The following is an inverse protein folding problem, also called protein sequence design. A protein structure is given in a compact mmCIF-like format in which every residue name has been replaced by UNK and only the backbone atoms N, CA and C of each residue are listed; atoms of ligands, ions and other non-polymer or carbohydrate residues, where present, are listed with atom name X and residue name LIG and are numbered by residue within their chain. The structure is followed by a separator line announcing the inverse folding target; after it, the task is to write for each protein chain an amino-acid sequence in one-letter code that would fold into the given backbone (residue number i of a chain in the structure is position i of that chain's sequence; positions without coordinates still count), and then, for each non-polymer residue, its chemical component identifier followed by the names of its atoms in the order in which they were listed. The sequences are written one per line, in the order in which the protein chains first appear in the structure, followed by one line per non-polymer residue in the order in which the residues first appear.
data_IF_043921351557
#
_entry.id   IF_043921351557
#
_cell.length_a   1.000
_cell.length_b   1.000
_cell.length_c   1.000
_cell.angle_alpha   90.00
_cell.angle_beta   90.00
_cell.angle_gamma   90.00
#
_symmetry.space_group_name_H-M   'P 1'
#
loop_
_entity.id
_entity.type
_entity.pdbx_description
1 polymer ?
#
# COMPACT_ATOMS: atom_id res chain seq x y z
N UNK A 1 16.79 16.27 13.09
CA UNK A 1 17.77 15.62 13.78
C UNK A 1 17.40 16.31 15.38
N UNK A 2 16.96 17.17 15.28
CA UNK A 2 16.89 17.60 16.66
C UNK A 2 14.92 17.78 17.16
N UNK A 3 14.41 17.06 16.42
CA UNK A 3 12.81 16.90 16.98
C UNK A 3 12.45 15.11 16.89
N UNK A 4 12.47 14.52 17.40
CA UNK A 4 11.87 13.57 17.54
C UNK A 4 10.21 13.38 16.62
N UNK A 5 10.33 13.05 15.58
CA UNK A 5 9.05 12.81 14.86
C UNK A 5 9.11 11.52 15.03
N UNK A 6 7.58 11.56 15.57
CA UNK A 6 7.16 9.78 15.44
C UNK A 6 6.90 9.57 14.74
N UNK A 7 7.14 8.42 13.88
CA UNK A 7 6.78 7.89 12.34
C UNK A 7 5.28 7.66 12.25
N UNK A 8 4.93 8.08 11.33
CA UNK A 8 3.34 8.37 10.99
C UNK A 8 3.21 7.14 10.41
N UNK A 9 2.86 6.24 11.02
CA UNK A 9 2.43 4.69 10.87
C UNK A 9 1.02 4.93 10.07
N UNK A 10 0.33 5.64 10.10
CA UNK A 10 -1.11 5.36 8.81
C UNK A 10 -0.82 6.40 8.46
N UNK A 11 0.13 6.77 7.82
CA UNK A 11 0.08 7.52 6.50
C UNK A 11 1.42 6.28 5.76
N UNK A 12 2.01 5.65 6.31
CA UNK A 12 2.95 4.20 5.86
C UNK A 12 2.15 3.70 5.10
N UNK A 13 0.96 3.08 5.87
CA UNK A 13 -0.05 2.32 5.71
C UNK A 13 -0.43 2.60 4.24
N UNK A 14 -1.31 4.12 4.01
CA UNK A 14 -1.74 4.34 3.32
C UNK A 14 -0.60 4.79 2.19
N UNK A 15 0.93 5.02 2.06
CA UNK A 15 1.37 4.88 0.99
C UNK A 15 1.42 3.43 0.71
N UNK A 16 1.79 2.29 1.40
CA UNK A 16 1.85 1.31 1.08
C UNK A 16 0.75 0.60 0.57
N UNK A 17 -0.38 0.99 0.40
CA UNK A 17 -1.65 0.71 -0.54
C UNK A 17 -1.62 1.25 -1.55
N UNK A 18 -0.75 2.59 -1.57
CA UNK A 18 -0.66 3.03 -3.08
C UNK A 18 0.48 2.45 -3.93
N UNK A 19 1.50 1.87 -3.29
CA UNK A 19 2.62 0.98 -4.10
C UNK A 19 1.81 -0.51 -4.50
N UNK A 20 0.76 -0.83 -3.62
CA UNK A 20 -0.08 -2.13 -4.19
C UNK A 20 -0.57 -1.71 -5.32
N UNK A 21 -1.44 -0.71 -5.38
CA UNK A 21 -1.99 -0.21 -6.73
C UNK A 21 -1.24 -0.26 -7.94
N UNK A 22 0.06 -0.01 -7.98
CA UNK A 22 1.17 0.43 -8.91
C UNK A 22 1.31 -1.24 -9.54
N UNK A 23 1.78 -1.99 -8.37
CA UNK A 23 2.42 -3.19 -8.58
C UNK A 23 1.20 -4.25 -8.96
N UNK A 24 0.19 -4.10 -8.74
CA UNK A 24 -0.54 -4.80 -9.36
C UNK A 24 -0.81 -4.20 -10.82
N UNK A 25 -1.09 -3.03 -11.23
CA UNK A 25 -0.94 -2.82 -12.17
C UNK A 25 0.09 -3.36 -13.05
N UNK A 26 1.39 -3.34 -12.88
CA UNK A 26 2.31 -3.61 -13.18
C UNK A 26 2.06 -5.30 -13.44
N UNK A 27 2.20 -5.87 -12.62
CA UNK A 27 1.54 -7.55 -13.07
C UNK A 27 0.43 -7.53 -14.00
N UNK A 28 -0.61 -7.22 -13.92
CA UNK A 28 -1.73 -7.28 -14.75
C UNK A 28 -1.69 -6.88 -16.24
N UNK A 29 -0.48 -5.55 -16.68
CA UNK A 29 0.13 -5.11 -17.60
C UNK A 29 0.54 -6.38 -18.48
N UNK A 30 1.24 -7.14 -17.56
CA UNK A 30 2.78 -8.29 -18.29
C UNK A 30 2.27 -9.40 -18.81
N UNK A 31 0.77 -9.64 -18.39
CA UNK A 31 -0.22 -11.03 -18.59
C UNK A 31 -1.57 -10.14 -19.67
N UNK A 32 -1.87 -11.20 -20.57
CA UNK A 32 -3.02 -11.04 -21.17
C UNK A 32 -4.25 -11.94 -20.19
N UNK A 33 -4.16 -13.00 -19.73
CA UNK A 33 -4.55 -13.86 -19.18
C UNK A 33 -4.73 -13.61 -17.62
N UNK A 34 -5.67 -13.78 -16.68
CA UNK A 34 -6.04 -14.00 -15.60
C UNK A 34 -4.83 -14.82 -15.26
N UNK A 35 -5.44 -16.29 -15.40
CA UNK A 35 -3.93 -17.31 -15.06
C UNK A 35 -2.64 -17.90 -15.04
N UNK A 36 -2.64 -17.10 -16.26
CA UNK A 36 -0.92 -16.65 -16.20
C UNK A 36 -0.41 -16.13 -15.35
N UNK A 37 -1.17 -14.68 -14.60
CA UNK A 37 -1.01 -13.46 -14.37
C UNK A 37 -0.76 -14.60 -12.37
N UNK A 38 -2.00 -15.14 -12.32
CA UNK A 38 -2.06 -16.16 -10.98
C UNK A 38 -0.70 -16.88 -10.72
N UNK A 39 0.14 -17.49 -11.96
CA UNK A 39 0.94 -18.72 -12.26
C UNK A 39 2.38 -17.79 -11.83
N UNK A 40 2.49 -16.42 -12.08
CA UNK A 40 3.44 -15.89 -12.37
C UNK A 40 4.45 -15.85 -11.24
N UNK A 41 5.66 -15.64 -11.23
CA UNK A 41 6.54 -15.52 -10.48
C UNK A 41 6.76 -14.49 -9.39
N UNK A 42 5.98 -13.36 -10.16
CA UNK A 42 5.43 -12.15 -9.31
C UNK A 42 4.78 -12.35 -7.76
N UNK A 43 3.53 -13.36 -8.31
CA UNK A 43 2.76 -13.85 -7.10
C UNK A 43 3.35 -14.25 -6.33
N UNK A 44 3.76 -15.65 -6.78
CA UNK A 44 4.95 -16.20 -5.91
C UNK A 44 6.05 -15.52 -5.04
N UNK A 45 6.99 -14.55 -5.64
CA UNK A 45 7.67 -13.61 -4.71
C UNK A 45 7.10 -12.54 -3.53
N UNK A 46 6.02 -12.45 -4.04
CA UNK A 46 4.66 -11.64 -3.11
C UNK A 46 4.71 -12.15 -1.55
N UNK A 47 4.19 -13.94 -2.28
CA UNK A 47 3.48 -14.51 -0.84
C UNK A 47 5.26 -15.42 -0.63
N UNK A 48 5.84 -15.28 -1.01
CA UNK A 48 7.31 -15.65 -0.14
C UNK A 48 7.85 -14.61 0.61
N UNK A 49 7.34 -12.86 -0.16
CA UNK A 49 7.52 -12.21 1.01
C UNK A 49 7.13 -11.71 2.13
N UNK A 50 5.57 -12.07 2.33
CA UNK A 50 4.43 -11.85 3.15
C UNK A 50 4.62 -12.86 4.12
N UNK A 51 5.21 -14.52 3.70
CA UNK A 51 5.46 -15.34 4.63
C UNK A 51 7.20 -15.62 4.91
N UNK A 52 7.82 -14.41 4.58
CA UNK A 52 9.20 -14.81 5.15
C UNK A 52 10.12 -15.93 4.98
N UNK A 53 9.73 -16.63 3.58
CA UNK A 53 10.21 -17.46 2.38
C UNK A 53 11.45 -17.09 2.23
N UNK A 54 12.38 -17.13 2.66
CA UNK A 54 13.87 -17.03 1.86
C UNK A 54 14.32 -17.88 1.15
N UNK A 55 13.63 -19.05 0.69
CA UNK A 55 13.98 -20.41 0.05
C UNK A 55 14.15 -19.96 -1.90
N UNK A 56 15.10 -20.10 -2.56
CA UNK A 56 14.73 -19.75 -3.80
C UNK A 56 14.62 -18.44 -4.50
N UNK A 57 14.88 -17.72 -3.38
CA UNK A 57 14.41 -16.34 -3.79
C UNK A 57 15.68 -15.52 -4.73
N UNK A 58 17.24 -15.90 -5.70
CA UNK A 58 17.94 -15.02 -5.88
C UNK A 58 17.90 -13.85 -5.71
N UNK A 59 17.79 -13.55 -4.19
CA UNK A 59 18.10 -12.06 -3.73
C UNK A 59 19.34 -12.03 -3.06
N UNK A 60 20.30 -10.77 -3.74
CA UNK A 60 21.87 -10.81 -2.50
C UNK A 60 21.28 -10.96 -1.25
N UNK A 61 21.70 -11.47 -0.64
CA UNK A 61 21.64 -12.01 1.32
C UNK A 61 22.23 -11.04 1.89
N UNK A 62 23.42 -10.12 1.71
CA UNK A 62 23.40 -8.65 2.36
C UNK A 62 22.08 -8.18 2.40
N UNK A 63 21.51 -8.08 2.01
CA UNK A 63 19.36 -7.55 2.22
C UNK A 63 18.81 -7.61 3.11
N UNK A 64 18.58 -9.81 2.82
CA UNK A 64 18.29 -10.96 3.67
C UNK A 64 18.61 -10.24 5.21
N UNK A 65 20.20 -10.16 5.18
CA UNK A 65 20.84 -10.28 6.40
C UNK A 65 20.65 -8.61 7.25
N UNK A 66 20.22 -7.61 6.52
CA UNK A 66 19.97 -6.32 6.98
C UNK A 66 18.94 -6.36 7.60
N UNK A 67 17.95 -6.90 7.23
CA UNK A 67 16.11 -7.21 7.19
C UNK A 67 15.78 -7.79 8.51
N UNK A 68 16.69 -8.78 8.38
CA UNK A 68 16.82 -9.68 9.35
C UNK A 68 17.48 -8.88 11.02
N UNK A 69 18.27 -8.65 10.51
CA UNK A 69 19.38 -7.98 12.14
C UNK A 69 18.78 -6.44 12.13
N UNK A 70 18.08 -6.09 11.66
CA UNK A 70 17.35 -4.93 11.91
C UNK A 70 16.35 -5.04 13.07
N UNK A 71 16.50 -3.99 14.32
CA UNK A 71 16.21 -4.45 15.53
C UNK A 71 14.64 -3.07 15.34
N UNK A 72 14.78 -1.90 15.08
CA UNK A 72 14.56 -1.01 15.08
C UNK A 72 13.33 -0.77 13.95
N UNK A 73 11.81 -1.05 14.53
CA UNK A 73 10.91 -1.27 13.47
C UNK A 73 10.80 -0.33 12.23
N UNK A 74 11.11 0.82 12.40
CA UNK A 74 10.79 1.81 11.62
C UNK A 74 12.49 1.67 10.50
N UNK A 75 13.46 2.05 10.89
CA UNK A 75 14.43 1.38 10.30
C UNK A 75 14.25 0.84 9.58
N UNK A 76 13.90 -0.67 9.82
CA UNK A 76 13.26 -1.75 8.74
C UNK A 76 12.83 -1.34 7.60
N UNK A 77 11.20 -0.95 8.12
CA UNK A 77 10.12 -0.42 7.33
C UNK A 77 10.63 0.64 6.18
N UNK A 78 11.33 1.48 6.74
CA UNK A 78 12.59 2.49 5.79
C UNK A 78 13.23 1.96 4.56
N UNK A 79 14.22 0.92 5.46
CA UNK A 79 15.12 -0.07 4.45
C UNK A 79 13.83 -0.88 3.41
N UNK A 80 13.01 -1.89 4.16
CA UNK A 80 11.69 -2.55 3.38
C UNK A 80 11.55 -1.30 1.87
N UNK A 81 10.55 -0.49 2.10
CA UNK A 81 10.46 0.49 1.18
C UNK A 81 11.67 1.02 -0.11
N UNK A 82 12.92 0.96 0.27
CA UNK A 82 14.13 1.46 -0.53
C UNK A 82 14.20 0.16 -1.32
N UNK A 83 14.08 -0.71 -0.69
CA UNK A 83 14.87 -1.97 -1.63
C UNK A 83 13.47 -2.16 -2.48
N UNK A 84 12.18 -2.19 -2.14
CA UNK A 84 10.84 -1.83 -3.25
C UNK A 84 11.08 -0.90 -4.59
N UNK A 85 11.51 0.19 -4.49
CA UNK A 85 11.86 1.19 -4.81
C UNK A 85 12.69 0.64 -5.88
N UNK A 86 14.09 0.39 -5.51
CA UNK A 86 15.34 0.26 -5.88
C UNK A 86 14.93 -0.95 -6.93
N UNK A 87 14.39 -2.39 -6.29
CA UNK A 87 13.97 -3.64 -7.32
C UNK A 87 13.28 -3.04 -8.31
N UNK A 88 12.41 -1.96 -8.62
CA UNK A 88 11.80 -1.65 -9.84
C UNK A 88 12.74 -0.61 -10.48
N UNK A 89 13.12 0.23 -10.07
CA UNK A 89 14.27 0.55 -10.80
C UNK A 89 15.64 0.56 -11.09
N UNK A 90 16.11 -1.01 -10.41
CA UNK A 90 17.29 -1.69 -11.51
C UNK A 90 16.81 -2.69 -12.36
N UNK A 91 14.91 -2.39 -12.81
CA UNK A 91 14.40 -3.44 -13.24
C UNK A 91 14.86 -5.00 -12.97
N UNK A 92 14.26 -5.27 -11.62
CA UNK A 92 14.36 -6.63 -10.54
C UNK A 92 12.80 -6.45 -9.98
N UNK A 93 12.10 -6.66 -10.52
CA UNK A 93 10.50 -6.36 -10.41
C UNK A 93 10.32 -7.61 -9.16
N UNK A 94 10.96 -8.77 -9.02
CA UNK A 94 10.46 -10.18 -8.29
C UNK A 94 11.84 -9.54 -7.10
N UNK A 95 12.48 -8.86 -6.94
CA UNK A 95 13.42 -8.49 -5.85
C UNK A 95 12.19 -7.39 -5.21
N UNK A 96 11.82 -6.22 -5.99
CA UNK A 96 11.13 -5.12 -5.47
C UNK A 96 9.84 -5.89 -5.09
N UNK A 97 9.24 -6.76 -5.47
CA UNK A 97 7.96 -7.65 -5.25
C UNK A 97 7.91 -8.73 -3.72
N UNK A 98 8.88 -9.33 -3.93
CA UNK A 98 9.53 -9.87 -2.53
C UNK A 98 9.80 -8.93 -1.12
N UNK A 99 10.49 -7.89 -1.46
CA UNK A 99 10.73 -6.66 -0.09
C UNK A 99 9.22 -6.02 -0.01
N UNK A 100 8.42 -6.06 -1.08
CA UNK A 100 6.74 -5.64 -0.91
C UNK A 100 6.13 -6.51 -0.05
N UNK A 101 6.48 -7.41 -0.59
CA UNK A 101 5.37 -8.71 0.57
C UNK A 101 6.11 -8.32 2.12
N UNK A 102 7.68 -8.21 2.25
CA UNK A 102 7.70 -8.28 3.78
C UNK A 102 7.74 -6.99 4.29
N UNK A 103 7.44 -5.60 3.53
CA UNK A 103 6.86 -4.43 4.08
C UNK A 103 5.77 -4.69 4.20
N UNK A 104 4.67 -5.20 3.36
CA UNK A 104 3.23 -5.22 3.99
C UNK A 104 3.35 -6.53 4.90
N UNK A 105 4.23 -7.43 5.04
CA UNK A 105 3.85 -8.40 6.49
C UNK A 105 4.33 -7.52 7.38
N UNK A 106 5.34 -6.48 7.81
CA UNK A 106 5.88 -5.45 8.76
C UNK A 106 4.88 -4.11 8.90
N UNK A 107 4.11 -4.01 7.98
CA UNK A 107 3.14 -2.63 8.16
C UNK A 107 1.70 -2.58 8.11
N UNK A 108 1.01 -3.67 7.56
CA UNK A 108 -0.45 -3.68 7.07
C UNK A 108 -0.86 -5.32 7.22
N UNK A 109 -2.17 -5.65 8.00
CA UNK A 109 -2.77 -6.67 7.62
C UNK A 109 -3.08 -6.81 6.02
N UNK A 110 -3.38 -8.41 5.67
CA UNK A 110 -3.82 -8.14 4.87
C UNK A 110 -5.35 -7.89 4.54
N UNK A 111 -6.19 -7.85 5.36
CA UNK A 111 -7.54 -7.37 5.07
C UNK A 111 -7.77 -6.05 5.21
N UNK A 112 -6.79 -5.15 6.03
CA UNK A 112 -6.75 -3.96 6.05
C UNK A 112 -6.27 -3.35 4.58
N UNK A 113 -5.29 -3.85 4.27
CA UNK A 113 -4.72 -3.55 2.58
C UNK A 113 -5.82 -4.28 1.62
N UNK A 114 -6.55 -5.07 1.74
CA UNK A 114 -7.77 -4.71 0.52
C UNK A 114 -8.66 -4.13 0.85
N UNK A 115 -9.29 -3.46 2.27
CA UNK A 115 -10.23 -2.71 1.97
C UNK A 115 -9.67 -1.22 1.95
N UNK A 116 -8.42 -0.77 2.23
CA UNK A 116 -7.79 0.65 1.80
C UNK A 116 -7.59 0.45 0.76
N UNK A 117 -7.60 -0.77 -0.34
CA UNK A 117 -7.20 -0.47 -1.37
C UNK A 117 -8.43 -0.29 -2.38
N UNK A 118 -9.33 -1.04 -1.69
CA UNK A 118 -10.51 -0.82 -2.65
C UNK A 118 -11.30 0.39 -2.02
N UNK A 119 -11.26 1.21 -0.65
CA UNK A 119 -11.71 2.41 -0.07
C UNK A 119 -10.40 3.47 -0.92
N UNK A 120 -9.65 3.24 -1.29
CA UNK A 120 -8.52 4.28 -2.08
C UNK A 120 -9.22 4.67 -3.48
N UNK A 121 -9.53 3.33 -4.12
CA UNK A 121 -10.08 3.67 -5.46
C UNK A 121 -11.72 4.35 -5.44
N UNK A 122 -12.41 3.87 -4.14
CA UNK A 122 -14.00 4.91 -4.12
C UNK A 122 -12.97 6.10 -3.69
N UNK A 123 -12.37 6.55 -2.50
CA UNK A 123 -11.78 7.77 -2.54
C UNK A 123 -11.52 8.54 -4.36
N UNK A 124 -10.90 7.89 -4.80
CA UNK A 124 -10.61 8.38 -6.16
C UNK A 124 -11.75 8.97 -7.23
N UNK A 125 -12.73 7.90 -7.02
CA UNK A 125 -13.97 8.44 -7.78
C UNK A 125 -14.62 9.61 -7.25
N UNK A 126 -14.78 9.33 -5.77
CA UNK A 126 -15.39 10.88 -4.90
C UNK A 126 -14.69 11.59 -5.27
N UNK A 127 -13.44 12.16 -5.41
CA UNK A 127 -12.17 13.32 -5.71
C UNK A 127 -12.50 13.45 -7.28
N UNK A 128 -12.85 12.23 -7.90
CA UNK A 128 -13.29 12.94 -9.54
C UNK A 128 -14.84 13.90 -9.45
N UNK A 129 -15.85 13.08 -9.00
CA UNK A 129 -17.51 13.77 -8.50
C UNK A 129 -17.30 15.35 -8.07
N UNK A 130 -16.48 15.69 -7.12
CA UNK A 130 -16.25 16.13 -6.55
C UNK A 130 -15.26 17.60 -7.05
N UNK A 131 -14.92 17.52 -8.52
CA UNK A 131 -14.27 18.04 -9.71
C UNK A 131 -12.95 18.76 -8.55
N UNK A 132 -12.14 17.30 -8.93
CA UNK A 132 -10.80 17.48 -8.58
C UNK A 132 -9.93 17.57 -10.28
N UNK A 133 -10.85 17.37 -11.27
CA UNK A 133 -10.01 17.85 -12.27
C UNK A 133 -10.40 19.15 -12.81
N UNK A 134 -11.13 19.87 -12.39
CA UNK A 134 -11.40 21.34 -12.10
C UNK A 134 -11.17 22.00 -11.14
N UNK A 135 -10.00 21.63 -10.33
CA UNK A 135 -9.55 22.04 -9.12
C UNK A 135 -10.11 22.85 -7.79
N UNK A 136 -11.42 22.06 -8.28
CA UNK A 136 -12.92 22.36 -6.91
C UNK A 136 -12.72 21.43 -5.49
N UNK A 137 -12.03 19.88 -5.59
CA UNK A 137 -12.01 19.43 -4.63
C UNK A 137 -10.83 19.51 -3.83
N UNK A 138 -10.95 19.71 -2.68
CA UNK A 138 -9.84 20.04 -1.82
C UNK A 138 -9.46 18.70 -0.69
N UNK A 139 -8.40 18.27 -1.25
CA UNK A 139 -7.89 17.31 -0.62
C UNK A 139 -7.41 17.53 0.68
N UNK A 140 -7.33 18.55 1.33
CA UNK A 140 -7.07 18.59 2.89
C UNK A 140 -8.27 19.69 3.08
N UNK A 141 -9.17 19.14 4.19
CA UNK A 141 -10.90 18.92 4.90
C UNK A 141 -10.51 18.98 6.41
N UNK A 142 -10.83 20.37 6.52
CA UNK A 142 -10.50 20.95 8.17
C UNK A 142 -8.91 20.56 8.51
N UNK A 143 -8.14 20.66 7.97
CA UNK A 143 -6.51 20.68 7.91
C UNK A 143 -5.56 19.28 7.67
N UNK A 144 -6.71 18.04 7.42
CA UNK A 144 -6.64 16.84 7.47
C UNK A 144 -6.32 16.26 6.45
N UNK A 145 -5.84 15.74 5.75
CA UNK A 145 -5.89 14.70 4.41
C UNK A 145 -7.22 13.84 4.58
N UNK A 146 -7.75 13.70 3.10
CA UNK A 146 -8.96 12.98 2.52
C UNK A 146 -8.32 11.53 3.02
N UNK A 147 -7.25 11.08 2.35
CA UNK A 147 -6.62 9.63 2.89
C UNK A 147 -6.69 9.33 4.30
N UNK A 148 -6.91 10.67 5.37
CA UNK A 148 -6.54 10.28 6.81
C UNK A 148 -8.29 9.84 7.52
N UNK A 149 -8.40 10.46 6.66
CA UNK A 149 -10.40 10.14 6.84
C UNK A 149 -10.84 8.90 6.40
N UNK A 150 -9.74 8.53 5.19
CA UNK A 150 -10.85 7.02 4.84
C UNK A 150 -10.33 6.02 5.55
N UNK A 151 -8.59 6.21 5.87
CA UNK A 151 -7.92 5.44 6.55
C UNK A 151 -8.96 5.11 8.08
N UNK A 152 -9.45 6.05 8.80
CA UNK A 152 -10.22 6.07 9.79
C UNK A 152 -11.83 5.28 9.56
N UNK A 153 -12.27 5.56 8.48
CA UNK A 153 -13.44 4.76 8.07
C UNK A 153 -13.45 3.40 8.10
N UNK A 154 -11.97 3.31 7.09
CA UNK A 154 -11.46 1.71 6.86
C UNK A 154 -11.48 1.26 8.29
N UNK A 155 -10.62 1.24 9.46
CA UNK A 155 -10.50 0.74 10.40
C UNK A 155 -11.72 0.27 11.70
N UNK A 156 -12.89 1.06 11.10
CA UNK A 156 -14.46 1.24 11.74
C UNK A 156 -15.81 0.06 11.18
N UNK A 157 -15.02 -0.73 9.57
CA UNK A 157 -15.77 -1.22 8.57
C UNK A 157 -15.41 -2.63 9.12
N UNK A 158 -16.50 -3.39 9.01
CA UNK A 158 -16.34 -5.00 9.34
C UNK A 158 -15.65 -5.93 7.63
N UNK A 159 -15.84 -5.45 6.69
CA UNK A 159 -15.95 -5.92 5.54
C UNK A 159 -16.74 -5.16 3.99
N UNK A 160 -16.07 -5.12 3.22
CA UNK A 160 -16.42 -4.38 1.80
C UNK A 160 -17.60 -4.04 1.78
N UNK A 161 -19.07 -5.04 1.76
CA UNK A 161 -20.04 -4.13 1.49
C UNK A 161 -20.61 -3.26 2.26
N UNK A 162 -20.11 -2.92 3.70
CA UNK A 162 -20.31 -2.00 4.03
C UNK A 162 -19.74 -0.88 4.28
N UNK A 163 -18.32 -0.92 3.06
CA UNK A 163 -17.09 -0.23 2.75
C UNK A 163 -17.43 1.26 2.14
N UNK A 164 -18.38 0.94 1.07
CA UNK A 164 -18.71 2.07 -0.11
C UNK A 164 -20.01 3.08 0.67
N UNK A 165 -20.95 2.19 1.22
CA UNK A 165 -22.21 2.98 1.86
C UNK A 165 -21.25 4.08 2.68
N UNK A 166 -20.38 3.59 3.62
CA UNK A 166 -20.02 4.86 4.86
C UNK A 166 -19.15 5.53 4.15
N UNK A 167 -18.00 5.04 3.25
CA UNK A 167 -17.13 6.07 2.72
C UNK A 167 -17.88 6.92 1.82
N UNK A 168 -19.09 6.95 1.14
CA UNK A 168 -19.80 8.16 0.04
C UNK A 168 -20.30 8.61 1.27
N UNK A 169 -21.26 7.77 2.24
CA UNK A 169 -21.88 9.05 3.02
C UNK A 169 -21.20 10.13 3.93
N UNK A 170 -20.32 9.33 4.73
CA UNK A 170 -19.12 10.53 5.25
C UNK A 170 -18.55 11.46 4.64
N UNK A 171 -17.77 11.22 3.41
CA UNK A 171 -17.61 11.90 2.62
C UNK A 171 -18.47 12.67 1.96
N UNK A 172 -19.57 12.63 1.83
CA UNK A 172 -20.35 13.86 1.33
C UNK A 172 -20.90 14.67 3.07
N UNK A 173 -21.13 14.42 3.76
CA UNK A 173 -20.88 15.08 5.28
C UNK A 173 -19.81 15.77 4.79
N UNK A 174 -18.62 15.53 4.50
CA UNK A 174 -17.46 16.38 5.11
C UNK A 174 -17.14 17.75 3.87
N UNK A 175 -18.06 17.64 2.53
CA UNK A 175 -18.10 17.75 1.94
C UNK A 175 -19.17 19.25 1.57
N UNK A 176 -20.11 19.26 2.21
CA UNK A 176 -21.60 19.48 2.21
C UNK A 176 -21.65 20.63 3.29
N UNK A 177 -20.43 20.15 4.56
CA UNK A 177 -20.77 20.66 5.86
C UNK A 177 -19.60 21.73 5.71
#
# INVERSE_FOLDING_TARGET
WWKKQTPDIENVQIEVVDIWHFIMSFILLDFEKLEDALESEYIDFFIKGVNEDFHNININGIYIHHYLGETDEYQRIIFLAERVAEGFLKNEPLEGIFFFGLLVKNTISFKDLYLLYIGKNILNHIRQEFGYKEGNYKKTIDGLEDNIYLFKLVKQVKNKNQLEEKIREEFKKLMEG
#
